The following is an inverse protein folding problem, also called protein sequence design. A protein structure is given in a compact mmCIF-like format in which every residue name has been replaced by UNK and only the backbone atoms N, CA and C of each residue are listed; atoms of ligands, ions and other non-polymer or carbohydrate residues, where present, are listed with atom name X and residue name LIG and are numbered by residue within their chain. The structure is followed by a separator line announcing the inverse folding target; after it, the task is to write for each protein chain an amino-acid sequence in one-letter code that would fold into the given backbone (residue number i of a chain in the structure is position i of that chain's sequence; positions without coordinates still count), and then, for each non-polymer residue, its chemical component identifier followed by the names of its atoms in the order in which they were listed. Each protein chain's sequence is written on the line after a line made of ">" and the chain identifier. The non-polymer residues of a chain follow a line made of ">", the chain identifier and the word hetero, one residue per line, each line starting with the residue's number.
data_IF_745303432973
#
_entry.id   IF_745303432973
#
_cell.length_a   1.000
_cell.length_b   1.000
_cell.length_c   1.000
_cell.angle_alpha   90.00
_cell.angle_beta   90.00
_cell.angle_gamma   90.00
#
_symmetry.space_group_name_H-M   'P 1'
#
loop_
_entity.id
_entity.type
_entity.pdbx_description
1 polymer ?
#
# COMPACT_ATOMS: atom_id res chain seq x y z
N UNK A 1 38.22 35.26 8.95
CA UNK A 1 36.88 34.64 9.81
C UNK A 1 37.32 33.28 8.82
N UNK A 2 37.85 32.39 9.64
CA UNK A 2 38.25 30.89 8.94
C UNK A 2 36.44 30.41 9.10
N UNK A 3 36.05 29.53 8.01
CA UNK A 3 34.93 28.46 7.92
C UNK A 3 35.14 27.39 8.59
N UNK A 4 35.39 27.11 9.76
CA UNK A 4 35.07 25.80 9.96
C UNK A 4 34.04 24.69 9.33
N UNK A 5 34.23 24.09 8.24
CA UNK A 5 33.67 23.22 7.63
C UNK A 5 33.95 21.63 8.92
N UNK A 6 32.44 21.63 9.17
CA UNK A 6 32.21 20.53 10.47
C UNK A 6 33.22 19.17 9.04
N UNK A 7 33.62 18.65 8.94
CA UNK A 7 34.31 17.26 8.66
C UNK A 7 33.36 16.06 9.64
N UNK A 8 32.23 15.64 9.26
CA UNK A 8 31.69 14.46 9.45
C UNK A 8 32.95 13.56 9.67
N UNK A 9 31.80 12.50 10.49
CA UNK A 9 33.28 11.48 11.40
C UNK A 9 33.35 10.41 10.18
N UNK A 10 34.17 10.52 9.55
CA UNK A 10 34.71 9.62 8.10
C UNK A 10 34.44 8.31 8.40
N UNK A 11 33.83 7.61 9.57
CA UNK A 11 33.30 6.10 9.70
C UNK A 11 31.42 6.09 9.45
N UNK A 12 31.39 7.38 8.87
CA UNK A 12 29.78 7.29 8.39
C UNK A 12 29.68 6.94 6.95
N UNK A 13 31.11 7.61 5.86
CA UNK A 13 30.45 7.64 4.52
C UNK A 13 31.08 6.22 4.41
N UNK A 14 31.97 5.21 5.03
CA UNK A 14 31.99 3.94 4.61
C UNK A 14 30.98 2.99 4.82
N UNK A 15 29.40 3.45 5.80
CA UNK A 15 28.48 3.13 6.05
C UNK A 15 27.29 3.22 4.28
N UNK A 16 27.85 4.50 3.73
CA UNK A 16 26.89 4.77 3.02
C UNK A 16 27.46 4.47 1.85
N UNK A 17 28.76 4.48 1.05
CA UNK A 17 28.92 3.53 -0.16
C UNK A 17 28.57 2.50 -0.19
N UNK A 18 28.90 1.85 -1.40
CA UNK A 18 28.66 0.72 -2.44
C UNK A 18 29.80 -0.53 -1.76
N UNK A 19 29.54 -0.99 -1.97
CA UNK A 19 31.09 -2.31 -1.24
C UNK A 19 31.48 -2.57 -3.18
N UNK A 20 30.71 -2.58 -4.41
CA UNK A 20 30.93 -3.12 -5.65
C UNK A 20 32.03 -1.83 -6.22
N UNK A 21 31.25 -0.57 -6.29
CA UNK A 21 31.88 0.25 -7.32
C UNK A 21 32.44 1.46 -6.42
N UNK A 22 31.81 1.06 -5.12
CA UNK A 22 33.21 1.85 -4.20
C UNK A 22 33.00 3.59 -3.60
N UNK A 23 31.47 4.16 -4.71
CA UNK A 23 30.73 4.98 -4.64
C UNK A 23 30.04 5.44 -3.65
N UNK A 24 29.27 6.81 -3.41
CA UNK A 24 27.86 6.85 -2.86
C UNK A 24 26.81 6.38 -3.46
N UNK A 25 25.50 5.85 -2.35
CA UNK A 25 24.70 5.10 -3.25
C UNK A 25 23.51 6.22 -4.23
N UNK A 26 23.30 6.06 -5.39
CA UNK A 26 22.96 6.76 -5.88
C UNK A 26 21.37 5.92 -5.95
N UNK A 27 21.04 4.71 -5.99
CA UNK A 27 20.27 3.86 -6.01
C UNK A 27 20.05 2.67 -5.25
N UNK A 28 20.53 2.63 -3.72
CA UNK A 28 20.73 1.81 -3.16
C UNK A 28 19.19 0.62 -3.07
N UNK A 29 19.86 -0.65 -2.89
CA UNK A 29 18.67 -1.68 -3.06
C UNK A 29 19.38 -2.40 -1.93
N UNK A 30 18.46 -2.81 -0.93
CA UNK A 30 18.83 -3.74 0.66
C UNK A 30 18.05 -5.32 -0.04
N UNK A 31 19.12 -5.91 -0.22
CA UNK A 31 18.86 -7.06 -0.50
C UNK A 31 18.50 -7.95 0.82
N UNK A 32 17.44 -9.24 0.96
CA UNK A 32 17.53 -9.80 2.60
C UNK A 32 18.19 -10.22 3.22
N UNK A 33 19.43 -10.29 3.19
CA UNK A 33 20.72 -10.29 3.85
C UNK A 33 20.81 -9.22 4.55
N UNK A 34 19.82 -8.40 4.42
CA UNK A 34 19.97 -6.67 4.98
C UNK A 34 21.32 -5.77 4.45
N UNK A 35 22.10 -6.20 3.30
CA UNK A 35 23.04 -5.67 3.06
C UNK A 35 22.98 -4.93 1.86
N UNK A 36 23.17 -3.91 1.52
CA UNK A 36 22.40 -2.54 0.50
C UNK A 36 23.59 -2.10 -0.34
N UNK A 37 23.49 -1.98 -1.87
CA UNK A 37 24.31 -2.02 -2.81
C UNK A 37 23.34 -1.04 -3.95
N UNK A 38 24.28 -0.48 -4.57
CA UNK A 38 23.40 0.21 -5.90
C UNK A 38 22.77 -0.81 -6.93
N UNK A 39 21.81 -0.06 -7.22
CA UNK A 39 20.88 -1.22 -7.86
C UNK A 39 21.50 -1.73 -9.53
N UNK A 40 22.72 -0.67 -10.12
CA UNK A 40 23.12 -1.14 -11.19
C UNK A 40 24.21 -2.09 -11.08
N UNK A 41 24.75 -2.45 -9.15
CA UNK A 41 26.23 -3.40 -9.47
C UNK A 41 25.11 -4.22 -9.27
N UNK A 42 24.17 -4.95 -8.69
CA UNK A 42 23.25 -5.60 -8.57
C UNK A 42 22.52 -6.40 -9.58
N UNK A 43 22.52 -5.85 -10.73
CA UNK A 43 22.55 -6.28 -12.25
C UNK A 43 22.71 -7.24 -12.81
N UNK A 44 24.47 -7.25 -12.67
CA UNK A 44 25.64 -7.98 -13.11
C UNK A 44 25.99 -9.04 -11.96
N UNK A 45 25.25 -8.80 -11.00
CA UNK A 45 25.25 -10.33 -9.88
C UNK A 45 23.86 -10.78 -9.55
N UNK A 46 22.63 -10.88 -10.71
CA UNK A 46 21.88 -11.62 -10.26
C UNK A 46 22.20 -12.84 -10.39
N UNK A 47 21.55 -13.91 -9.62
CA UNK A 47 21.82 -15.39 -9.49
C UNK A 47 22.96 -15.49 -9.12
N UNK A 48 24.06 -14.85 -8.38
CA UNK A 48 24.90 -14.65 -7.47
C UNK A 48 24.63 -14.97 -5.82
N UNK A 49 25.46 -15.11 -4.97
CA UNK A 49 25.12 -14.91 -3.76
C UNK A 49 26.14 -13.42 -3.08
N UNK A 50 25.35 -12.65 -2.17
CA UNK A 50 25.59 -11.72 -1.87
C UNK A 50 27.19 -11.99 -1.63
N UNK A 51 27.62 -10.37 -1.73
CA UNK A 51 29.22 -10.48 -2.09
C UNK A 51 29.98 -9.84 -0.68
N UNK A 52 29.19 -9.78 0.17
CA UNK A 52 29.29 -9.06 1.64
C UNK A 52 29.87 -10.59 2.56
N UNK A 53 28.38 -11.58 2.37
CA UNK A 53 27.91 -12.42 3.22
C UNK A 53 28.08 -13.90 2.76
N UNK A 54 27.91 -13.73 1.27
CA UNK A 54 27.69 -15.01 0.48
C UNK A 54 26.29 -15.73 1.14
N UNK A 55 25.38 -15.13 1.37
CA UNK A 55 23.92 -15.69 1.98
C UNK A 55 23.42 -14.94 1.46
N UNK A 56 21.86 -15.93 0.92
CA UNK A 56 20.97 -16.14 -0.12
C UNK A 56 21.51 -15.66 -1.58
N UNK A 57 20.48 -16.01 -2.71
CA UNK A 57 20.90 -15.74 -3.85
C UNK A 57 20.13 -14.12 -4.41
N UNK A 58 20.54 -13.47 -5.25
CA UNK A 58 20.18 -12.00 -5.60
C UNK A 58 18.90 -12.87 -6.56
N UNK A 59 17.80 -12.30 -6.41
CA UNK A 59 16.77 -12.55 -7.19
C UNK A 59 16.70 -11.88 -8.67
N UNK A 60 16.27 -11.80 -9.44
CA UNK A 60 16.37 -11.51 -10.83
C UNK A 60 15.28 -10.36 -10.63
N UNK A 61 13.94 -9.86 -9.45
CA UNK A 61 13.11 -8.47 -9.46
C UNK A 61 14.33 -7.30 -9.09
N UNK A 62 15.49 -7.71 -8.19
CA UNK A 62 16.35 -6.57 -7.79
C UNK A 62 16.42 -5.66 -9.04
N UNK A 63 16.42 -5.93 -10.47
CA UNK A 63 16.73 -4.81 -11.30
C UNK A 63 15.85 -3.81 -11.36
N UNK A 64 14.29 -4.36 -10.92
CA UNK A 64 13.09 -3.48 -11.21
C UNK A 64 12.36 -3.24 -9.58
N UNK A 65 13.50 -3.20 -8.58
CA UNK A 65 13.56 -2.64 -6.97
C UNK A 65 13.39 -1.44 -6.53
N UNK A 66 12.77 -0.52 -6.20
CA UNK A 66 12.74 0.74 -6.09
C UNK A 66 14.25 0.79 -5.06
N UNK A 67 14.11 2.14 -4.96
CA UNK A 67 15.70 2.33 -4.15
C UNK A 67 15.11 1.97 -2.78
N UNK A 68 16.00 2.21 -1.91
CA UNK A 68 15.39 2.68 -0.52
C UNK A 68 15.81 3.66 0.02
N UNK A 69 14.27 4.34 0.11
CA UNK A 69 14.52 5.73 0.34
C UNK A 69 15.27 6.04 1.54
N UNK A 70 15.06 5.22 2.62
CA UNK A 70 15.91 5.86 3.96
C UNK A 70 17.10 6.42 3.67
N UNK A 71 17.78 5.05 2.80
CA UNK A 71 19.15 5.01 2.66
C UNK A 71 19.89 6.09 1.99
N UNK A 72 18.65 6.36 0.85
CA UNK A 72 19.05 8.07 -0.31
C UNK A 72 18.79 8.83 0.45
N UNK A 73 17.97 9.15 1.87
CA UNK A 73 18.09 10.38 2.27
C UNK A 73 18.62 10.45 3.40
N UNK A 74 19.57 9.31 3.76
CA UNK A 74 20.78 9.48 4.76
C UNK A 74 22.32 10.11 3.72
N UNK A 75 22.14 9.28 2.71
CA UNK A 75 23.39 9.46 1.89
C UNK A 75 23.29 10.91 1.11
N UNK A 76 21.96 11.55 0.74
CA UNK A 76 21.90 12.73 0.76
C UNK A 76 22.23 13.69 1.90
N UNK A 77 22.26 13.61 2.97
CA UNK A 77 22.27 14.60 4.42
C UNK A 77 23.53 14.15 4.64
N UNK A 78 24.19 12.96 4.99
CA UNK A 78 25.62 13.28 5.10
C UNK A 78 26.88 13.17 4.20
N UNK A 79 26.25 13.31 2.49
CA UNK A 79 27.12 13.83 1.56
C UNK A 79 26.74 15.22 0.71
N UNK A 80 26.93 16.49 1.46
CA UNK A 80 26.70 17.30 1.01
C UNK A 80 27.29 17.76 -0.41
N UNK A 81 28.22 17.95 0.06
CA UNK A 81 29.32 18.32 -1.18
C UNK A 81 29.74 17.56 -2.71
N UNK A 82 28.82 16.11 -2.58
CA UNK A 82 29.20 15.13 -3.47
C UNK A 82 27.73 15.00 -4.22
N UNK A 83 26.02 15.65 -3.30
CA UNK A 83 24.74 15.77 -3.73
C UNK A 83 24.38 15.96 -5.29
N UNK A 84 25.11 16.80 -6.03
CA UNK A 84 24.73 17.23 -7.06
C UNK A 84 24.86 15.64 -8.13
N UNK A 85 26.61 15.27 -7.82
CA UNK A 85 26.77 13.93 -8.82
C UNK A 85 25.90 12.55 -8.38
N UNK A 86 25.69 12.94 -7.30
CA UNK A 86 24.58 12.02 -6.89
C UNK A 86 23.22 11.89 -6.86
N UNK A 87 22.96 13.00 -7.21
CA UNK A 87 21.38 13.49 -7.62
C UNK A 87 21.52 12.48 -9.44
N UNK A 88 22.22 13.41 -10.02
CA UNK A 88 22.60 13.21 -11.51
C UNK A 88 22.78 11.62 -11.29
N UNK A 89 23.15 11.23 -10.92
CA UNK A 89 23.72 9.33 -10.86
C UNK A 89 22.39 8.52 -10.69
N UNK A 90 21.90 9.33 -9.40
CA UNK A 90 20.17 8.41 -9.38
C UNK A 90 19.80 8.49 -10.23
N UNK A 91 19.44 9.65 -11.28
CA UNK A 91 18.22 10.19 -12.21
C UNK A 91 18.80 8.97 -13.45
N UNK A 92 19.98 8.73 -13.54
CA UNK A 92 20.60 7.86 -14.69
C UNK A 92 20.12 6.72 -14.44
N UNK A 93 20.26 6.03 -12.58
CA UNK A 93 19.98 4.54 -12.41
C UNK A 93 18.19 4.44 -12.48
N UNK A 94 17.56 5.85 -11.86
CA UNK A 94 16.38 5.78 -12.07
C UNK A 94 15.48 5.19 -13.51
N UNK A 95 16.04 5.62 -14.72
CA UNK A 95 15.89 5.94 -15.84
C UNK A 95 16.05 4.19 -15.84
N UNK A 96 17.27 3.63 -16.16
CA UNK A 96 17.54 2.07 -16.45
C UNK A 96 16.59 1.20 -15.83
N UNK A 97 16.36 2.00 -14.43
CA UNK A 97 15.21 1.15 -13.74
C UNK A 97 13.79 1.12 -14.54
N UNK A 98 13.67 2.36 -14.89
CA UNK A 98 12.00 2.46 -15.91
C UNK A 98 12.29 1.59 -16.97
N UNK A 99 12.82 1.96 -17.49
CA UNK A 99 13.25 1.14 -19.13
C UNK A 99 13.52 -0.60 -19.17
N UNK A 100 13.90 -0.74 -17.63
CA UNK A 100 13.80 -2.64 -17.55
C UNK A 100 12.37 -2.69 -16.62
N UNK A 101 11.62 -1.91 -16.09
CA UNK A 101 10.29 -2.28 -15.71
C UNK A 101 9.07 -2.14 -17.05
N UNK A 102 9.60 -1.55 -17.83
CA UNK A 102 8.75 -1.64 -19.36
C UNK A 102 8.55 -2.55 -19.79
N UNK A 103 9.68 -3.79 -19.70
CA UNK A 103 9.77 -5.10 -20.12
C UNK A 103 9.70 -6.04 -19.43
N UNK A 104 9.48 -5.59 -17.87
CA UNK A 104 9.53 -6.74 -16.71
C UNK A 104 8.67 -7.80 -17.03
N UNK A 105 8.87 -9.26 -16.90
CA UNK A 105 8.21 -10.21 -16.78
C UNK A 105 7.92 -10.65 -15.41
N UNK A 106 7.27 -10.21 -14.67
CA UNK A 106 7.27 -10.84 -12.95
C UNK A 106 8.01 -12.60 -13.49
N UNK A 107 8.91 -13.35 -12.96
CA UNK A 107 9.09 -14.94 -12.66
C UNK A 107 7.55 -15.14 -11.98
N UNK A 108 7.34 -16.41 -12.91
CA UNK A 108 6.56 -17.09 -12.11
C UNK A 108 6.86 -18.00 -10.80
N UNK A 109 6.38 -17.37 -9.67
CA UNK A 109 6.95 -17.99 -8.64
C UNK A 109 6.64 -19.69 -8.60
N UNK A 110 7.89 -20.37 -7.99
CA UNK A 110 7.60 -21.92 -8.32
C UNK A 110 6.59 -22.50 -7.41
N UNK A 111 5.07 -22.69 -7.47
CA UNK A 111 3.87 -22.81 -6.95
C UNK A 111 3.84 -23.86 -6.35
N UNK A 112 4.77 -23.82 -4.64
CA UNK A 112 4.33 -24.67 -4.35
C UNK A 112 3.02 -24.02 -2.89
N UNK A 113 1.48 -24.86 -3.03
CA UNK A 113 0.65 -24.59 -2.52
C UNK A 113 -1.01 -23.45 -2.87
N UNK A 114 -1.64 -24.00 -3.54
CA UNK A 114 -2.52 -23.58 -3.55
C UNK A 114 -3.73 -22.66 -4.29
N UNK A 115 -4.09 -22.81 -5.18
CA UNK A 115 -5.23 -21.82 -5.93
C UNK A 115 -6.05 -21.88 -4.85
N UNK A 116 -5.98 -21.15 -3.84
CA UNK A 116 -7.29 -20.37 -3.53
C UNK A 116 -7.90 -19.98 -4.52
N UNK A 117 -9.01 -20.51 -4.96
CA UNK A 117 -10.06 -20.32 -6.08
C UNK A 117 -10.70 -18.89 -5.16
N UNK A 118 -10.11 -17.54 -5.56
CA UNK A 118 -11.05 -16.48 -5.53
C UNK A 118 -11.95 -17.11 -5.72
N UNK A 119 -13.22 -16.98 -4.94
CA UNK A 119 -14.15 -17.34 -4.90
C UNK A 119 -14.95 -15.79 -5.30
N UNK A 120 -14.44 -15.39 -6.89
CA UNK A 120 -15.32 -14.02 -7.03
C UNK A 120 -16.88 -14.10 -6.70
N UNK A 121 -17.58 -14.07 -5.28
CA UNK A 121 -18.85 -13.49 -5.62
C UNK A 121 -18.92 -12.10 -6.12
N UNK A 122 -19.17 -12.61 -6.86
CA UNK A 122 -20.05 -11.14 -8.49
C UNK A 122 -21.15 -10.86 -7.21
N UNK A 123 -21.21 -9.72 -6.72
CA UNK A 123 -21.56 -8.67 -5.98
C UNK A 123 -22.75 -8.06 -6.68
N UNK A 124 -23.76 -8.59 -7.72
CA UNK A 124 -24.07 -7.60 -8.57
C UNK A 124 -24.80 -6.40 -7.96
N UNK A 125 -24.27 -4.73 -7.58
CA UNK A 125 -24.63 -3.35 -6.97
C UNK A 125 -25.95 -3.57 -7.76
N UNK A 126 -26.67 -4.05 -8.57
CA UNK A 126 -27.63 -3.41 -9.57
C UNK A 126 -28.76 -4.15 -8.44
N UNK A 127 -28.68 -5.21 -7.82
CA UNK A 127 -29.81 -6.03 -7.62
C UNK A 127 -29.61 -5.52 -5.99
N UNK A 128 -28.34 -4.61 -5.06
CA UNK A 128 -28.28 -4.60 -3.65
C UNK A 128 -28.93 -2.94 -3.83
N UNK A 129 -29.04 -2.12 -5.04
CA UNK A 129 -29.43 -0.87 -5.07
C UNK A 129 -30.88 -0.60 -5.10
N UNK A 130 -31.79 -1.95 -6.39
CA UNK A 130 -33.14 -2.27 -5.85
C UNK A 130 -33.37 -2.58 -4.49
N UNK A 131 -33.07 -3.39 -3.80
CA UNK A 131 -33.20 -3.99 -2.69
C UNK A 131 -32.97 -2.89 -1.63
N UNK A 132 -32.12 -1.60 -2.16
CA UNK A 132 -32.51 -0.49 -0.65
C UNK A 132 -32.75 0.12 -1.30
N UNK A 133 -33.29 0.34 -2.40
CA UNK A 133 -34.16 1.44 -3.18
C UNK A 133 -35.67 0.98 -2.17
N UNK A 134 -35.72 -0.47 -2.39
CA UNK A 134 -37.38 -0.73 -2.00
C UNK A 134 -37.19 -0.82 -0.49
N UNK A 135 -36.00 -0.80 0.16
CA UNK A 135 -36.15 -0.67 2.07
C UNK A 135 -35.82 1.15 2.14
N UNK A 136 -35.84 1.87 1.24
CA UNK A 136 -35.36 3.38 1.47
C UNK A 136 -36.40 3.74 1.50
N UNK A 137 -36.79 4.06 2.36
CA UNK A 137 -37.36 5.36 3.51
C UNK A 137 -38.86 5.51 2.59
N UNK A 138 -40.29 5.30 4.04
CA UNK A 138 -41.79 5.83 3.96
C UNK A 138 -40.78 7.56 4.42
N UNK A 139 -40.69 8.31 3.27
CA UNK A 139 -40.18 9.71 3.26
C UNK A 139 -41.73 10.32 3.58
N UNK A 140 -43.07 9.38 3.83
CA UNK A 140 -44.23 10.23 4.69
C UNK A 140 -43.97 10.88 6.39
N UNK A 141 -42.46 10.09 7.25
CA UNK A 141 -42.28 10.50 8.05
C UNK A 141 -41.37 11.45 8.25
N UNK A 142 -40.81 12.29 7.19
CA UNK A 142 -40.26 13.75 7.43
C UNK A 142 -40.82 14.91 6.94
N UNK A 143 -41.94 14.57 6.15
CA UNK A 143 -43.10 15.79 6.40
C UNK A 143 -44.44 15.18 6.74
N UNK A 144 -44.35 15.51 8.48
CA UNK A 144 -45.65 15.14 8.76
C UNK A 144 -46.79 16.03 8.09
N UNK A 145 -48.08 15.18 8.66
CA UNK A 145 -49.17 15.45 7.15
C UNK A 145 -49.44 17.07 7.73
N UNK A 146 -49.73 17.55 6.57
CA UNK A 146 -50.25 19.45 6.60
C UNK A 146 -51.32 19.41 7.02
N UNK A 147 -51.61 19.55 8.47
CA UNK A 147 -52.69 20.15 8.71
C UNK A 147 -52.84 20.52 10.08
N UNK A 148 -53.54 21.58 9.71
CA UNK A 148 -53.51 22.65 11.17
C UNK A 148 -53.69 21.54 12.07
N UNK A 149 -53.04 21.70 13.65
CA UNK A 149 -53.34 21.43 14.84
C UNK A 149 -53.16 22.58 15.32
N UNK A 150 -54.06 23.37 16.24
CA UNK A 150 -53.55 24.16 16.92
C UNK A 150 -53.40 23.77 18.64
N UNK A 151 -52.82 24.74 19.13
CA UNK A 151 -51.85 25.15 20.61
C UNK A 151 -52.75 23.78 21.31
N UNK A 152 -52.31 23.03 21.98
CA UNK A 152 -52.01 22.74 23.36
C UNK A 152 -51.30 21.01 23.82
N UNK A 153 -50.21 21.25 24.72
CA UNK A 153 -49.43 20.83 25.41
C UNK A 153 -49.73 19.29 25.88
N UNK A 154 -49.04 18.37 26.37
CA UNK A 154 -47.69 17.69 26.51
C UNK A 154 -47.59 16.23 26.35
N UNK A 155 -46.80 15.63 25.22
CA UNK A 155 -46.67 14.07 26.02
C UNK A 155 -44.62 14.03 24.93
N UNK A 156 -43.93 13.25 25.74
CA UNK A 156 -42.46 12.72 25.36
C UNK A 156 -42.49 11.46 24.08
N UNK A 157 -41.72 11.71 23.11
CA UNK A 157 -40.67 11.06 22.56
C UNK A 157 -39.19 11.15 22.56
N UNK A 158 -38.27 10.79 22.89
CA UNK A 158 -37.39 11.54 22.05
C UNK A 158 -37.05 10.54 20.52
N UNK A 159 -37.60 10.89 19.48
CA UNK A 159 -37.52 10.74 18.11
C UNK A 159 -36.24 9.98 18.38
N UNK A 160 -34.73 10.62 18.50
CA UNK A 160 -33.44 9.83 18.25
C UNK A 160 -33.55 8.18 18.95
N UNK A 161 -34.52 7.58 19.73
CA UNK A 161 -34.85 6.18 20.09
C UNK A 161 -35.23 5.61 18.97
N UNK A 162 -36.31 6.12 18.23
CA UNK A 162 -37.20 5.17 17.53
C UNK A 162 -36.35 5.28 16.66
N UNK A 163 -35.55 6.02 15.79
CA UNK A 163 -35.20 6.12 14.57
C UNK A 163 -33.69 5.32 14.47
N UNK A 164 -32.89 5.04 15.71
CA UNK A 164 -32.06 4.01 16.20
C UNK A 164 -32.13 2.45 16.36
N UNK A 165 -33.67 2.60 17.06
CA UNK A 165 -34.00 0.85 16.74
C UNK A 165 -34.54 0.37 15.33
N UNK A 166 -34.95 1.49 14.78
CA UNK A 166 -35.20 1.27 12.95
C UNK A 166 -34.35 0.67 12.48
N UNK A 167 -32.84 1.47 12.28
CA UNK A 167 -32.07 1.37 11.54
C UNK A 167 -31.11 -0.02 12.16
N UNK A 168 -31.05 -0.43 13.67
CA UNK A 168 -30.69 -1.32 13.88
C UNK A 168 -31.16 -2.56 13.51
N UNK A 169 -32.71 -2.65 13.86
CA UNK A 169 -33.47 -3.70 13.30
C UNK A 169 -33.38 -4.29 11.94
N UNK A 170 -33.35 -2.68 10.89
CA UNK A 170 -32.88 -3.36 9.05
C UNK A 170 -31.70 -3.56 9.23
N UNK A 171 -30.86 -3.45 9.66
CA UNK A 171 -29.22 -4.41 9.57
C UNK A 171 -29.15 -5.53 10.06
N UNK A 172 -29.96 -5.46 11.38
CA UNK A 172 -29.93 -7.24 11.74
C UNK A 172 -30.89 -7.73 10.48
N UNK A 173 -32.21 -7.43 9.93
CA UNK A 173 -32.94 -7.90 8.61
C UNK A 173 -31.80 -8.20 7.44
N UNK A 174 -31.30 -7.22 6.87
CA UNK A 174 -30.34 -7.26 6.00
C UNK A 174 -29.21 -8.32 6.38
N UNK A 175 -28.36 -8.45 7.47
CA UNK A 175 -27.71 -9.54 7.78
C UNK A 175 -27.91 -10.73 7.67
N UNK A 176 -29.25 -10.85 8.38
CA UNK A 176 -30.01 -12.36 8.19
C UNK A 176 -30.09 -12.77 6.73
N UNK A 177 -30.05 -11.79 6.46
CA UNK A 177 -31.40 -12.54 4.80
C UNK A 177 -30.00 -12.43 4.07
N UNK A 178 -28.66 -11.66 4.01
CA UNK A 178 -27.52 -12.13 3.18
C UNK A 178 -27.17 -13.18 3.89
N UNK A 179 -26.85 -13.79 5.09
CA UNK A 179 -26.82 -15.29 5.73
C UNK A 179 -26.93 -16.53 5.25
N UNK A 180 -28.52 -15.99 4.90
CA UNK A 180 -29.68 -16.92 4.06
C UNK A 180 -28.84 -17.42 3.04
N UNK A 181 -28.72 -16.31 2.43
CA UNK A 181 -28.27 -16.33 0.31
C UNK A 181 -27.22 -17.08 0.25
N UNK A 182 -26.17 -16.35 1.18
CA UNK A 182 -24.78 -17.45 1.72
C UNK A 182 -25.05 -18.55 1.60
N UNK A 183 -25.56 -19.09 2.75
CA UNK A 183 -25.95 -20.47 3.11
C UNK A 183 -26.66 -21.58 2.07
N UNK A 184 -27.32 -20.96 1.01
CA UNK A 184 -27.69 -22.23 0.12
C UNK A 184 -26.91 -21.89 -0.79
N UNK A 185 -26.67 -20.97 -1.14
CA UNK A 185 -25.41 -20.74 -2.43
C UNK A 185 -24.10 -21.84 -1.99
N UNK A 186 -23.71 -22.55 -0.71
CA UNK A 186 -22.67 -23.43 -0.51
C UNK A 186 -23.38 -24.61 0.05
N UNK A 187 -24.79 -25.20 -0.82
CA UNK A 187 -24.95 -26.40 -1.03
C UNK A 187 -25.62 -26.97 -1.94
N UNK A 188 -24.79 -26.14 -3.05
CA UNK A 188 -25.09 -25.83 -4.76
C UNK A 188 -23.40 -26.23 -4.70
#
# INVERSE_FOLDING_TARGET
>A
MATTGAAAPATAMDDLTCAVCLEPFASPVTLYCGHTFDRECLVDLVDKPCPMCRQGTIRQDVVVQPKNQVMYRLVLSACVTSSDAILQRGSGHEHARLTRLATYVRPKSPSSVSSIARRTVSVHWGRLVLVFHSLSFPWSAMYGPAGLADDDEPESIPCCSQFCSWSIAFTLIASYALSMILSQGLQS
#
